data_IF_980972995747
#
_entry.id   IF_980972995747
#
_cell.length_a   1.000
_cell.length_b   1.000
_cell.length_c   1.000
_cell.angle_alpha   90.00
_cell.angle_beta   90.00
_cell.angle_gamma   90.00
#
_symmetry.space_group_name_H-M   'P 1'
#
loop_
_entity.id
_entity.type
_entity.pdbx_description
1 polymer ?
#
# COMPACT_ATOMS: atom_id res chain seq x y z
N UNK A 1 -23.95 38.45 5.23
CA UNK A 1 -24.19 39.80 3.88
C UNK A 1 -23.10 39.37 2.75
N UNK A 2 -23.34 39.72 1.99
CA UNK A 2 -22.24 38.84 0.60
C UNK A 2 -20.91 39.36 0.72
N UNK A 3 -20.91 40.46 1.28
CA UNK A 3 -19.51 41.06 1.59
C UNK A 3 -19.15 40.34 2.92
N UNK A 4 -19.38 39.58 3.51
CA UNK A 4 -18.79 38.86 4.34
C UNK A 4 -18.37 37.22 3.62
N UNK A 5 -18.21 37.18 2.67
CA UNK A 5 -17.91 35.72 1.89
C UNK A 5 -16.27 35.88 1.41
N UNK A 6 -15.98 34.63 1.36
CA UNK A 6 -14.30 35.27 1.16
C UNK A 6 -14.37 35.51 -0.26
N UNK A 7 -13.42 36.13 -0.63
CA UNK A 7 -13.01 36.52 -1.88
C UNK A 7 -12.19 35.36 -2.69
N UNK A 8 -11.46 34.76 -2.20
CA UNK A 8 -11.14 33.40 -2.62
C UNK A 8 -11.16 31.99 -1.53
N UNK A 9 -11.27 31.20 -2.47
CA UNK A 9 -10.62 29.79 -1.46
C UNK A 9 -9.69 29.56 -0.61
N UNK A 10 -10.24 29.29 0.23
CA UNK A 10 -9.20 28.81 1.31
C UNK A 10 -8.55 27.80 1.22
N UNK A 11 -6.92 27.62 0.91
CA UNK A 11 -6.23 26.11 1.36
C UNK A 11 -6.81 25.50 1.87
N UNK A 12 -7.36 23.95 0.53
CA UNK A 12 -8.12 23.08 1.14
C UNK A 12 -7.52 22.03 2.51
N UNK A 13 -5.90 22.24 2.44
CA UNK A 13 -5.47 20.78 3.06
C UNK A 13 -4.99 22.18 4.80
N UNK A 14 -5.13 22.98 4.82
CA UNK A 14 -4.50 24.17 5.76
C UNK A 14 -5.74 25.09 5.89
N UNK A 15 -6.99 25.29 6.55
CA UNK A 15 -7.90 25.99 6.69
C UNK A 15 -8.78 26.10 7.64
N UNK A 16 -8.66 26.88 8.56
CA UNK A 16 -10.46 27.19 9.62
C UNK A 16 -11.57 27.49 8.64
N UNK A 17 -12.68 26.41 9.00
CA UNK A 17 -14.56 26.58 8.24
C UNK A 17 -14.78 28.03 8.22
N UNK A 18 -15.23 28.66 7.30
CA UNK A 18 -15.62 29.87 7.47
C UNK A 18 -17.09 29.68 7.96
N UNK A 19 -17.41 30.75 8.49
CA UNK A 19 -18.78 30.68 9.20
C UNK A 19 -20.04 30.36 8.48
N UNK A 20 -20.14 31.27 7.09
CA UNK A 20 -20.93 30.05 5.99
C UNK A 20 -21.12 28.88 5.95
N UNK A 21 -19.86 27.79 5.58
CA UNK A 21 -19.80 26.61 5.56
C UNK A 21 -20.14 26.17 6.99
N UNK A 22 -19.82 26.50 8.20
CA UNK A 22 -20.03 25.82 9.40
C UNK A 22 -21.93 25.93 9.33
N UNK A 23 -22.73 26.96 9.36
CA UNK A 23 -23.96 27.26 9.04
C UNK A 23 -24.38 25.95 8.22
N UNK A 24 -23.75 25.49 6.76
CA UNK A 24 -24.43 24.37 6.05
C UNK A 24 -24.15 22.99 6.57
N UNK A 25 -22.70 23.21 7.51
CA UNK A 25 -22.41 21.81 7.97
C UNK A 25 -23.69 21.64 8.73
N UNK A 26 -23.80 22.68 9.86
CA UNK A 26 -24.88 22.36 10.56
C UNK A 26 -26.55 22.10 10.58
N UNK A 27 -26.68 22.45 8.95
CA UNK A 27 -27.74 21.93 8.36
C UNK A 27 -27.63 20.70 7.70
N UNK A 28 -26.67 20.13 7.33
CA UNK A 28 -25.79 18.68 6.76
C UNK A 28 -26.53 17.73 8.22
N UNK A 29 -25.73 18.01 9.17
CA UNK A 29 -25.80 17.57 10.38
C UNK A 29 -27.00 17.00 11.20
N UNK A 30 -28.03 18.15 11.20
CA UNK A 30 -29.45 17.61 11.29
C UNK A 30 -29.77 16.69 10.07
N UNK A 31 -29.85 16.99 9.28
CA UNK A 31 -30.54 15.97 8.34
C UNK A 31 -29.87 14.82 8.58
N UNK A 32 -28.62 14.29 8.59
CA UNK A 32 -27.64 13.36 8.78
C UNK A 32 -28.47 12.43 10.10
N UNK A 33 -28.85 13.26 10.84
CA UNK A 33 -29.44 12.55 12.50
C UNK A 33 -30.97 12.07 11.67
N UNK A 34 -31.85 12.74 10.98
CA UNK A 34 -32.70 12.29 10.53
C UNK A 34 -32.84 11.31 9.92
N UNK A 35 -31.78 11.07 8.59
CA UNK A 35 -32.00 10.08 7.98
C UNK A 35 -31.05 8.95 8.36
N UNK A 36 -30.77 8.76 9.15
CA UNK A 36 -29.72 8.09 9.68
C UNK A 36 -30.96 7.52 10.88
N UNK A 37 -31.67 7.73 11.22
CA UNK A 37 -32.95 7.03 12.00
C UNK A 37 -34.29 6.72 11.21
N UNK A 38 -34.51 6.62 9.54
CA UNK A 38 -35.40 6.31 8.98
C UNK A 38 -34.77 5.49 7.77
N UNK A 39 -33.60 5.62 6.83
CA UNK A 39 -33.38 5.21 5.78
C UNK A 39 -31.80 4.39 5.47
N UNK A 40 -31.22 5.51 6.14
CA UNK A 40 -29.47 4.54 6.06
C UNK A 40 -29.31 3.11 6.57
N UNK A 41 -28.81 2.31 5.88
CA UNK A 41 -28.30 1.08 6.93
C UNK A 41 -27.19 1.09 7.15
N UNK A 42 -26.65 2.12 7.77
CA UNK A 42 -24.94 2.31 8.56
C UNK A 42 -24.92 2.50 9.60
N UNK A 43 -24.48 1.93 10.40
CA UNK A 43 -23.57 2.11 12.06
C UNK A 43 -22.98 2.82 12.35
N UNK A 44 -23.06 4.06 12.48
CA UNK A 44 -22.43 5.39 13.08
C UNK A 44 -21.70 5.35 14.39
N UNK A 45 -21.90 4.10 15.27
CA UNK A 45 -21.75 3.96 16.64
C UNK A 45 -21.49 5.24 17.45
N UNK A 46 -23.07 6.03 17.38
CA UNK A 46 -23.39 7.73 17.96
C UNK A 46 -24.13 6.85 19.63
N UNK A 47 -25.08 5.88 19.34
CA UNK A 47 -25.81 4.83 20.41
C UNK A 47 -24.80 4.04 21.43
N UNK A 48 -24.69 5.37 22.07
CA UNK A 48 -24.65 4.86 23.71
C UNK A 48 -25.33 3.91 24.30
N UNK A 49 -24.64 2.14 24.26
CA UNK A 49 -25.75 1.65 24.92
C UNK A 49 -25.55 1.96 26.51
N UNK A 50 -26.99 2.36 26.97
CA UNK A 50 -26.95 1.81 28.61
C UNK A 50 -26.01 0.47 29.50
N UNK A 51 -25.76 0.82 30.32
CA UNK A 51 -24.50 0.03 30.98
C UNK A 51 -25.19 -1.68 31.48
N UNK A 52 -27.02 -1.44 31.11
CA UNK A 52 -27.77 -1.89 31.76
C UNK A 52 -28.56 -2.93 31.00
N UNK A 53 -27.55 -4.43 30.13
CA UNK A 53 -28.61 -4.72 29.23
C UNK A 53 -27.59 -5.94 29.08
N UNK A 54 -27.64 -7.05 29.93
CA UNK A 54 -27.26 -8.48 29.98
C UNK A 54 -26.71 -9.02 28.27
N UNK A 55 -25.63 -9.14 28.70
CA UNK A 55 -24.40 -10.56 27.53
C UNK A 55 -25.93 -11.39 27.48
N UNK A 56 -27.09 -11.50 26.38
CA UNK A 56 -27.35 -12.60 25.78
C UNK A 56 -26.70 -12.83 25.00
N UNK A 57 -25.79 -14.10 24.50
CA UNK A 57 -25.25 -14.55 23.99
C UNK A 57 -25.94 -15.26 23.12
N UNK A 58 -27.01 -15.72 22.29
CA UNK A 58 -27.58 -16.10 21.34
C UNK A 58 -26.69 -16.75 20.87
N UNK A 59 -26.32 -18.26 21.17
CA UNK A 59 -26.00 -19.67 20.66
C UNK A 59 -27.63 -20.07 19.96
N UNK A 60 -27.39 -19.50 19.01
CA UNK A 60 -28.20 -21.26 18.53
C UNK A 60 -28.00 -21.17 16.95
N UNK A 61 -27.07 -22.55 16.69
CA UNK A 61 -26.34 -23.09 15.36
C UNK A 61 -27.85 -23.36 14.66
N UNK A 62 -27.65 -22.28 13.65
CA UNK A 62 -28.48 -23.52 12.45
C UNK A 62 -27.34 -23.04 11.02
N UNK A 63 -27.28 -23.78 10.49
CA UNK A 63 -25.79 -23.50 9.37
C UNK A 63 -26.90 -23.57 8.30
N UNK A 64 -26.29 -22.39 7.54
CA UNK A 64 -26.54 -22.42 6.15
C UNK A 64 -25.23 -20.98 6.41
N UNK A 65 -24.36 -21.07 4.75
CA UNK A 65 -23.48 -20.21 4.57
C UNK A 65 -23.76 -18.84 4.10
N UNK A 66 -24.24 -17.77 5.02
CA UNK A 66 -23.97 -16.55 4.43
C UNK A 66 -23.09 -15.46 5.20
N UNK A 67 -22.32 -15.25 4.35
CA UNK A 67 -20.93 -14.24 4.92
C UNK A 67 -22.16 -13.15 5.82
N UNK A 68 -21.79 -13.20 6.93
CA UNK A 68 -22.51 -12.29 7.86
C UNK A 68 -21.03 -10.98 7.76
N UNK A 69 -21.42 -10.21 6.75
CA UNK A 69 -21.15 -9.08 6.84
C UNK A 69 -21.32 -8.52 8.52
N UNK A 70 -20.21 -8.65 9.27
CA UNK A 70 -19.95 -7.85 10.13
C UNK A 70 -20.43 -6.30 9.99
N UNK A 71 -21.40 -6.15 10.90
CA UNK A 71 -22.00 -4.47 11.14
C UNK A 71 -20.48 -3.71 11.58
N UNK A 72 -19.86 -3.13 11.09
CA UNK A 72 -18.70 -2.88 11.20
C UNK A 72 -18.99 -1.41 11.13
N UNK A 73 -18.84 -1.19 12.69
CA UNK A 73 -19.06 0.41 13.70
C UNK A 73 -18.10 1.25 13.31
N UNK A 74 -18.28 2.39 11.95
CA UNK A 74 -17.25 3.41 12.28
C UNK A 74 -18.45 4.78 11.57
N UNK A 75 -17.34 5.41 11.99
CA UNK A 75 -17.54 6.67 11.30
C UNK A 75 -17.71 7.14 9.81
N UNK A 76 -17.71 8.20 9.52
CA UNK A 76 -17.31 8.80 7.65
C UNK A 76 -16.94 10.02 7.67
N UNK A 77 -16.70 10.53 6.81
CA UNK A 77 -16.45 12.26 6.97
C UNK A 77 -17.67 12.64 5.53
N UNK A 78 -18.22 13.71 5.94
CA UNK A 78 -19.29 14.32 5.54
C UNK A 78 -18.43 15.84 5.26
N UNK A 79 -19.09 16.99 4.14
CA UNK A 79 -18.91 18.13 4.11
C UNK A 79 -19.88 18.82 3.08
N UNK A 80 -19.26 20.00 2.86
CA UNK A 80 -20.40 21.04 2.24
C UNK A 80 -19.18 22.03 1.56
N UNK A 81 -19.85 22.50 -0.02
CA UNK A 81 -19.33 23.62 -0.74
C UNK A 81 -20.29 24.41 -0.80
N UNK A 82 -20.06 25.25 -0.74
CA UNK A 82 -20.78 26.74 -0.99
C UNK A 82 -20.40 27.07 -2.42
N UNK A 83 -21.67 27.32 -2.68
CA UNK A 83 -21.14 27.55 -4.28
C UNK A 83 -21.97 29.13 -4.85
N UNK A 84 -21.59 29.70 -5.92
CA UNK A 84 -22.13 30.38 -6.40
C UNK A 84 -22.77 30.01 -7.89
N UNK A 85 -23.76 30.43 -8.53
CA UNK A 85 -24.58 29.79 -9.51
C UNK A 85 -24.91 31.66 -10.20
N UNK A 86 -24.82 32.18 -11.47
CA UNK A 86 -25.40 33.01 -12.39
C UNK A 86 -26.55 32.18 -13.12
N UNK A 87 -27.77 32.60 -12.73
CA UNK A 87 -28.77 32.35 -13.45
C UNK A 87 -29.14 33.34 -14.57
N UNK A 88 -28.93 33.13 -15.55
CA UNK A 88 -29.74 33.68 -17.00
C UNK A 88 -31.09 33.62 -16.87
N UNK A 89 -32.04 34.70 -16.20
CA UNK A 89 -33.13 34.17 -17.17
C UNK A 89 -33.48 34.34 -18.25
N UNK A 90 -33.62 32.97 -18.84
CA UNK A 90 -33.95 32.99 -20.15
C UNK A 90 -35.36 33.05 -20.41
N UNK A 91 -36.11 34.14 -19.68
CA UNK A 91 -37.63 34.45 -20.02
C UNK A 91 -37.90 34.81 -21.43
N UNK A 92 -38.04 33.82 -22.05
CA UNK A 92 -39.15 34.36 -23.39
C UNK A 92 -40.15 35.55 -23.22
N UNK A 93 -39.66 36.84 -23.54
CA UNK A 93 -40.62 37.58 -23.74
C UNK A 93 -39.63 39.05 -24.49
N UNK A 94 -39.88 39.10 -25.74
CA UNK A 94 -39.28 39.27 -26.36
C UNK A 94 -39.34 41.26 -26.56
N UNK A 95 -39.39 41.85 -25.47
CA UNK A 95 -40.12 43.32 -25.26
C UNK A 95 -39.09 43.62 -23.91
N UNK A 96 -37.97 43.59 -23.03
CA UNK A 96 -37.45 44.57 -22.25
C UNK A 96 -36.08 43.91 -22.50
N UNK A 97 -35.12 44.75 -22.70
CA UNK A 97 -33.60 44.90 -22.86
C UNK A 97 -33.13 45.28 -21.62
N UNK A 98 -32.95 44.38 -20.86
CA UNK A 98 -32.63 44.25 -19.50
C UNK A 98 -32.59 42.88 -18.74
N UNK A 99 -31.51 42.60 -19.28
CA UNK A 99 -30.80 41.07 -19.10
C UNK A 99 -29.94 41.58 -17.12
N UNK A 100 -30.91 40.88 -16.37
CA UNK A 100 -30.51 41.11 -14.95
C UNK A 100 -30.01 40.06 -14.73
N UNK A 101 -28.56 39.89 -14.68
CA UNK A 101 -28.12 38.85 -13.88
C UNK A 101 -28.26 37.99 -12.46
N UNK A 102 -29.27 37.87 -12.24
CA UNK A 102 -29.21 37.19 -10.76
C UNK A 102 -28.43 35.90 -10.56
N UNK A 103 -27.38 36.55 -9.37
CA UNK A 103 -26.39 36.04 -8.77
C UNK A 103 -27.22 34.73 -7.75
N UNK A 104 -27.37 33.81 -7.41
CA UNK A 104 -28.11 32.82 -6.44
C UNK A 104 -26.68 32.03 -5.97
N UNK A 105 -26.83 31.94 -4.24
CA UNK A 105 -26.20 31.16 -3.77
C UNK A 105 -26.51 29.80 -3.22
N UNK A 106 -25.59 28.84 -2.85
CA UNK A 106 -26.08 27.58 -2.09
C UNK A 106 -25.36 26.92 -1.97
N UNK A 107 -25.42 25.65 -1.13
CA UNK A 107 -24.12 24.51 -0.73
C UNK A 107 -24.45 22.93 -1.43
N UNK A 108 -23.25 22.57 -2.22
CA UNK A 108 -23.71 20.99 -2.45
C UNK A 108 -22.77 20.08 -0.75
N UNK A 109 -23.53 19.49 -0.95
CA UNK A 109 -22.76 18.25 0.30
C UNK A 109 -22.44 17.02 -0.27
N UNK A 110 -21.54 16.29 0.55
CA UNK A 110 -20.99 14.99 0.01
C UNK A 110 -20.24 14.48 1.11
N UNK A 111 -20.27 12.88 1.11
CA UNK A 111 -19.66 12.04 1.63
C UNK A 111 -18.72 11.19 1.40
N UNK A 112 -17.66 10.41 1.72
CA UNK A 112 -16.36 9.96 1.62
C UNK A 112 -17.00 8.50 1.70
N UNK A 113 -16.46 8.08 0.30
CA UNK A 113 -16.69 6.67 0.22
C UNK A 113 -18.61 6.22 -0.65
N UNK A 114 -18.95 4.89 -0.33
CA UNK A 114 -20.37 4.80 -0.59
C UNK A 114 -21.20 4.60 0.87
N UNK A 115 -22.34 4.87 0.80
CA UNK A 115 -23.23 4.85 1.83
C UNK A 115 -24.42 4.12 1.67
N UNK A 116 -25.04 3.07 1.62
CA UNK A 116 -26.08 2.77 1.80
C UNK A 116 -27.57 3.05 2.21
N UNK A 117 -28.46 3.45 1.39
CA UNK A 117 -29.54 3.99 1.43
C UNK A 117 -29.51 5.49 0.92
N UNK A 118 -28.44 5.93 0.99
CA UNK A 118 -28.00 7.30 0.63
C UNK A 118 -27.38 7.83 -0.63
N UNK A 119 -28.89 8.41 -1.65
CA UNK A 119 -28.23 8.59 -2.92
C UNK A 119 -28.25 10.21 -3.25
N UNK A 120 -28.35 10.32 -4.77
CA UNK A 120 -27.90 11.47 -5.54
C UNK A 120 -29.81 12.11 -5.00
N UNK A 121 -30.57 11.17 -4.84
CA UNK A 121 -32.09 11.66 -4.96
C UNK A 121 -31.79 12.33 -3.14
N UNK A 122 -31.29 11.98 -2.26
CA UNK A 122 -30.97 12.67 -1.02
C UNK A 122 -30.40 13.97 -0.49
N UNK A 123 -30.11 14.82 -1.90
CA UNK A 123 -29.69 15.82 -2.61
C UNK A 123 -27.99 15.54 -2.22
N UNK A 124 -27.34 14.81 -2.11
CA UNK A 124 -26.10 14.35 -2.26
C UNK A 124 -25.47 14.47 -3.60
N UNK A 125 -24.39 14.87 -3.75
CA UNK A 125 -23.05 14.77 -4.76
C UNK A 125 -23.09 13.49 -5.12
N UNK A 126 -23.24 13.26 -6.76
CA UNK A 126 -23.15 11.97 -7.06
C UNK A 126 -21.58 11.21 -7.08
N UNK A 127 -21.51 10.17 -6.67
CA UNK A 127 -19.86 9.63 -6.84
C UNK A 127 -19.59 9.96 -8.70
N UNK A 128 -17.99 9.87 -8.55
CA UNK A 128 -17.31 10.47 -9.68
C UNK A 128 -17.54 9.39 -10.82
N UNK A 129 -17.46 7.88 -10.55
CA UNK A 129 -17.68 7.06 -11.35
C UNK A 129 -18.25 5.70 -10.19
N UNK A 130 -19.29 4.83 -10.62
CA UNK A 130 -19.75 4.26 -10.13
C UNK A 130 -19.50 3.00 -10.54
N UNK A 131 -18.74 2.26 -9.83
CA UNK A 131 -17.97 0.70 -10.24
C UNK A 131 -19.18 -0.48 -10.33
N UNK A 132 -20.51 0.00 -9.47
CA UNK A 132 -21.52 -1.45 -9.00
C UNK A 132 -22.81 -0.51 -9.88
N UNK A 133 -22.90 0.02 -10.56
CA UNK A 133 -23.89 0.15 -11.98
C UNK A 133 -24.27 -1.20 -12.56
N UNK A 134 -23.05 -1.30 -13.31
CA UNK A 134 -23.23 -2.53 -13.98
C UNK A 134 -22.59 -3.74 -13.30
N UNK A 135 -23.75 -4.93 -13.42
CA UNK A 135 -23.29 -6.53 -12.55
C UNK A 135 -22.20 -7.13 -13.64
N UNK A 136 -22.70 -6.65 -15.25
CA UNK A 136 -21.51 -7.16 -15.71
C UNK A 136 -20.27 -6.40 -16.62
N UNK A 137 -20.35 -4.78 -15.80
CA UNK A 137 -18.88 -4.10 -16.08
C UNK A 137 -17.81 -4.39 -16.11
N UNK A 138 -16.84 -4.68 -16.76
CA UNK A 138 -15.12 -4.66 -16.70
C UNK A 138 -14.92 -5.13 -15.21
N UNK A 139 -14.94 -4.30 -14.29
CA UNK A 139 -14.75 -3.99 -12.85
C UNK A 139 -15.43 -5.27 -12.25
N UNK A 140 -16.64 -5.70 -12.00
CA UNK A 140 -17.32 -7.07 -11.84
C UNK A 140 -16.43 -8.14 -12.14
N UNK A 141 -16.55 -8.28 -13.74
CA UNK A 141 -16.41 -9.57 -14.59
C UNK A 141 -14.20 -9.57 -13.91
N UNK A 142 -13.43 -8.65 -14.04
CA UNK A 142 -12.18 -8.45 -13.84
C UNK A 142 -12.10 -9.00 -12.12
N UNK A 143 -13.02 -8.90 -11.71
CA UNK A 143 -12.92 -9.27 -10.32
C UNK A 143 -13.23 -10.70 -9.76
N UNK A 144 -14.23 -11.11 -10.00
CA UNK A 144 -14.94 -12.45 -10.43
C UNK A 144 -13.42 -13.41 -11.19
N UNK A 145 -13.16 -13.19 -12.23
CA UNK A 145 -11.67 -13.52 -13.00
C UNK A 145 -11.11 -14.04 -11.72
N UNK A 146 -10.31 -12.74 -10.73
CA UNK A 146 -9.38 -12.39 -10.24
C UNK A 146 -9.62 -13.49 -8.53
N UNK A 147 -10.80 -13.46 -8.00
CA UNK A 147 -11.37 -14.50 -7.49
C UNK A 147 -11.50 -16.13 -7.80
N UNK A 148 -11.50 -16.22 -9.14
CA UNK A 148 -11.90 -17.79 -9.43
C UNK A 148 -10.07 -17.85 -9.22
N UNK A 149 -9.28 -17.14 -9.95
CA UNK A 149 -7.78 -17.62 -9.82
C UNK A 149 -7.01 -17.43 -8.44
N UNK A 150 -7.36 -16.69 -7.46
CA UNK A 150 -7.54 -17.49 -5.46
C UNK A 150 -7.94 -18.59 -5.35
N UNK A 151 -9.12 -18.79 -5.87
CA UNK A 151 -9.65 -19.82 -5.05
C UNK A 151 -8.75 -20.96 -5.46
N UNK A 152 -8.30 -21.12 -7.24
CA UNK A 152 -7.77 -22.15 -7.57
C UNK A 152 -6.29 -22.15 -7.27
N UNK A 153 -5.72 -21.36 -6.69
CA UNK A 153 -4.63 -20.91 -6.03
C UNK A 153 -4.98 -21.25 -4.76
N UNK A 154 -5.36 -21.49 -3.60
CA UNK A 154 -6.14 -21.88 -2.55
C UNK A 154 -6.26 -23.21 -2.53
N UNK A 155 -6.13 -23.72 -3.15
CA UNK A 155 -7.09 -25.33 -3.80
C UNK A 155 -5.64 -25.72 -4.21
N UNK A 156 -4.63 -25.00 -4.97
CA UNK A 156 -3.51 -25.99 -5.27
C UNK A 156 -2.22 -26.00 -3.78
N UNK A 157 -2.35 -24.72 -3.10
CA UNK A 157 -1.86 -24.70 -2.31
C UNK A 157 -1.62 -25.65 -0.30
N UNK A 158 -3.23 -25.58 -0.70
CA UNK A 158 -4.01 -26.70 0.45
C UNK A 158 -4.40 -28.51 -0.18
N UNK A 159 -3.57 -28.31 -1.21
CA UNK A 159 -3.87 -29.63 -2.14
C UNK A 159 -3.04 -31.09 -0.96
N UNK A 160 -3.95 -32.14 -0.29
CA UNK A 160 -3.01 -32.60 0.62
C UNK A 160 -2.06 -33.61 -0.41
N UNK A 161 -1.94 -33.59 -1.69
CA UNK A 161 -0.72 -34.55 -2.76
C UNK A 161 0.39 -33.65 -2.74
N UNK A 162 0.16 -32.25 -2.87
CA UNK A 162 1.28 -31.41 -2.80
C UNK A 162 2.13 -31.83 -1.20
N UNK A 163 1.40 -31.58 0.18
CA UNK A 163 2.26 -31.70 1.19
C UNK A 163 2.71 -33.39 1.01
N UNK A 164 2.14 -34.54 0.46
CA UNK A 164 3.14 -35.62 0.36
C UNK A 164 3.64 -35.84 -0.46
N UNK A 165 4.10 -34.73 -1.20
CA UNK A 165 5.08 -35.39 -2.51
C UNK A 165 6.11 -34.13 -2.37
N UNK A 166 6.13 -33.28 -0.71
CA UNK A 166 7.17 -32.55 -0.35
C UNK A 166 7.48 -33.32 0.72
N UNK A 167 7.09 -34.26 1.09
CA UNK A 167 7.12 -35.28 2.15
C UNK A 167 8.18 -35.73 1.94
N UNK A 168 7.89 -36.73 0.56
CA UNK A 168 8.37 -37.70 -0.37
C UNK A 168 9.91 -37.32 -0.31
N UNK A 169 9.66 -36.22 -1.02
CA UNK A 169 11.04 -35.10 -1.47
C UNK A 169 12.27 -35.40 -0.23
N UNK A 170 11.52 -34.67 0.72
CA UNK A 170 12.36 -34.15 1.83
C UNK A 170 13.01 -35.66 2.45
N UNK A 171 12.25 -37.02 2.56
CA UNK A 171 12.58 -38.18 3.00
C UNK A 171 13.34 -38.66 1.86
N UNK A 172 13.97 -38.32 0.87
CA UNK A 172 14.21 -38.82 -0.54
C UNK A 172 15.86 -38.42 -0.45
N UNK A 173 15.83 -37.00 -0.13
CA UNK A 173 16.54 -36.12 0.50
C UNK A 173 17.98 -36.69 1.78
N UNK A 174 16.95 -36.92 2.52
CA UNK A 174 17.67 -37.31 3.61
C UNK A 174 18.20 -38.66 3.70
N UNK A 175 17.54 -39.47 3.45
CA UNK A 175 18.00 -41.12 2.51
C UNK A 175 19.18 -41.04 1.80
N UNK A 176 19.26 -40.16 1.00
CA UNK A 176 20.46 -39.96 -0.12
C UNK A 176 21.31 -39.12 1.12
N UNK A 177 21.09 -38.06 1.83
CA UNK A 177 22.23 -37.71 2.65
C UNK A 177 23.33 -38.74 3.42
N UNK A 178 22.40 -39.77 3.97
CA UNK A 178 22.76 -40.52 5.11
C UNK A 178 23.53 -41.46 4.05
N UNK A 179 22.59 -42.15 3.00
CA UNK A 179 23.40 -43.48 2.05
C UNK A 179 24.42 -42.87 1.75
N UNK A 180 24.91 -41.85 1.43
CA UNK A 180 26.23 -41.32 0.94
C UNK A 180 27.56 -40.93 2.09
N UNK A 181 26.76 -40.29 2.87
CA UNK A 181 27.53 -40.39 4.01
C UNK A 181 28.09 -41.45 4.74
N UNK A 182 26.93 -42.51 4.66
CA UNK A 182 27.94 -44.15 5.17
C UNK A 182 28.77 -44.53 4.27
N UNK A 183 28.46 -44.64 2.57
CA UNK A 183 28.96 -44.96 1.75
C UNK A 183 30.58 -44.50 1.55
N UNK A 184 30.64 -43.17 1.87
CA UNK A 184 31.95 -42.23 2.35
C UNK A 184 32.67 -43.20 3.68
N UNK A 185 31.72 -43.20 4.54
CA UNK A 185 32.79 -43.60 5.60
C UNK A 185 33.47 -45.18 5.50
N UNK A 186 32.62 -46.04 4.52
CA UNK A 186 32.87 -47.11 4.14
C UNK A 186 34.05 -47.49 3.48
N UNK A 187 34.43 -46.41 2.62
CA UNK A 187 35.49 -46.05 1.35
C UNK A 187 36.72 -45.84 2.30
N UNK A 188 36.67 -44.77 3.36
CA UNK A 188 37.51 -44.31 4.02
C UNK A 188 38.26 -45.70 5.02
N UNK A 189 37.46 -46.28 5.41
CA UNK A 189 37.74 -47.51 6.17
C UNK A 189 38.16 -48.19 5.39
N UNK A 190 37.86 -48.70 3.83
CA UNK A 190 38.19 -49.92 3.14
C UNK A 190 39.59 -49.42 2.75
N UNK A 191 39.79 -47.74 2.63
CA UNK A 191 40.97 -47.72 2.55
C UNK A 191 42.25 -47.72 3.16
N UNK A 192 42.07 -47.52 4.43
CA UNK A 192 42.45 -48.19 5.46
C UNK A 192 42.85 -49.61 5.44
N UNK A 193 41.94 -50.42 5.47
CA UNK A 193 41.91 -51.52 5.48
C UNK A 193 43.10 -51.83 4.46
N UNK A 194 43.42 -51.63 3.10
CA UNK A 194 44.12 -51.90 1.88
C UNK A 194 45.49 -51.26 2.59
N UNK A 195 45.91 -49.76 3.11
CA UNK A 195 46.84 -49.57 3.30
C UNK A 195 47.58 -50.42 4.77
N UNK A 196 47.01 -51.34 5.27
CA UNK A 196 47.51 -51.88 6.29
C UNK A 196 48.21 -53.42 5.66
N UNK A 197 47.21 -53.83 4.88
CA UNK A 197 46.92 -54.88 4.02
C UNK A 197 48.44 -55.07 3.11
N UNK A 198 48.78 -53.54 2.89
CA UNK A 198 49.97 -53.55 2.19
C UNK A 198 51.31 -53.51 2.80
N UNK A 199 51.06 -52.69 3.85
CA UNK A 199 52.28 -52.81 4.83
C UNK A 199 53.06 -54.84 5.57
N UNK A 200 51.30 -54.77 5.54
CA UNK A 200 51.46 -56.49 6.22
C UNK A 200 52.34 -57.27 5.15
N UNK A 201 51.82 -57.45 4.20
CA UNK A 201 52.14 -57.97 2.55
C UNK A 201 53.68 -57.63 2.65
N UNK A 202 54.12 -56.51 2.92
CA UNK A 202 55.67 -55.86 2.84
C UNK A 202 56.34 -56.44 3.87
N UNK A 203 55.96 -56.69 4.80
CA UNK A 203 57.04 -57.20 5.78
C UNK A 203 57.29 -58.61 5.87
N UNK A 204 56.02 -59.42 4.84
CA UNK A 204 55.83 -60.75 4.86
C UNK A 204 56.97 -60.93 3.53
N UNK A 205 57.28 -59.91 3.04
CA UNK A 205 58.12 -60.11 1.60
C UNK A 205 59.47 -60.01 2.02
N UNK A 206 60.07 -59.32 2.99
CA UNK A 206 61.20 -58.99 3.48
C UNK A 206 62.06 -59.78 4.49
N UNK A 207 61.55 -61.26 4.57
CA UNK A 207 62.21 -62.23 4.90
C UNK A 207 63.80 -62.34 4.99
N UNK A 208 64.22 -61.17 4.40
CA UNK A 208 65.88 -61.53 4.09
C UNK A 208 66.20 -60.26 4.88
N UNK A 209 67.83 -60.39 6.06
CA UNK A 209 68.54 -59.12 6.54
C UNK A 209 68.82 -58.49 5.63
N UNK A 210 69.11 -58.54 3.82
CA UNK A 210 69.69 -57.60 3.09
C UNK A 210 68.78 -56.45 2.75
N UNK A 211 69.20 -55.44 2.95
CA UNK A 211 68.36 -54.60 2.43
C UNK A 211 68.53 -54.07 0.67
N UNK A 212 67.82 -54.98 -0.25
CA UNK A 212 67.32 -54.59 -1.13
C UNK A 212 65.64 -54.87 -1.39
N UNK A 213 65.19 -53.81 -1.34
CA UNK A 213 63.10 -53.09 -1.57
C UNK A 213 62.99 -53.62 -2.88
N UNK A 214 64.49 -54.01 -3.65
CA UNK A 214 63.97 -54.23 -5.37
C UNK A 214 63.54 -55.49 -5.62
N UNK A 215 63.50 -56.57 -4.72
CA UNK A 215 63.49 -57.95 -4.75
C UNK A 215 61.78 -58.14 -4.42
N UNK A 216 61.26 -57.51 -3.51
CA UNK A 216 60.41 -57.99 -2.59
C UNK A 216 59.01 -57.55 -3.83
N UNK A 217 59.31 -56.83 -4.36
CA UNK A 217 58.43 -55.74 -5.17
C UNK A 217 58.02 -56.21 -6.76
N UNK A 218 59.33 -57.18 -6.67
CA UNK A 218 59.01 -58.03 -8.19
C UNK A 218 58.80 -59.56 -8.03
N UNK A 219 58.43 -59.82 -7.13
CA UNK A 219 57.72 -61.03 -6.81
C UNK A 219 56.35 -61.38 -7.69
N UNK A 220 55.70 -61.92 -8.75
CA UNK A 220 54.65 -62.65 -9.26
C UNK A 220 53.16 -62.55 -8.21
N UNK A 221 54.18 -62.96 -6.89
CA UNK A 221 53.22 -63.04 -6.03
C UNK A 221 52.72 -61.40 -5.48
N UNK A 222 53.65 -60.22 -4.76
CA UNK A 222 53.67 -59.32 -4.88
C UNK A 222 52.63 -58.65 -6.04
N UNK A 223 52.83 -58.72 -7.14
CA UNK A 223 52.19 -58.39 -8.46
C UNK A 223 50.32 -58.23 -8.60
N UNK A 224 50.50 -59.68 -8.27
CA UNK A 224 49.10 -60.10 -8.01
C UNK A 224 48.24 -59.36 -7.46
N UNK A 225 48.90 -59.41 -6.03
CA UNK A 225 48.32 -58.81 -4.79
C UNK A 225 48.05 -56.89 -5.00
N UNK A 226 48.80 -56.43 -5.44
CA UNK A 226 48.78 -54.88 -6.32
C UNK A 226 47.62 -55.19 -6.72
N UNK A 227 47.82 -55.73 -7.71
CA UNK A 227 46.50 -55.63 -9.37
C UNK A 227 44.94 -55.84 -8.11
N UNK A 228 45.28 -56.63 -7.55
CA UNK A 228 44.14 -56.73 -6.59
C UNK A 228 43.35 -55.78 -5.57
N UNK A 229 44.05 -55.19 -4.97
CA UNK A 229 43.95 -54.13 -4.40
C UNK A 229 43.32 -52.54 -5.31
N UNK A 230 43.87 -52.60 -6.56
CA UNK A 230 43.64 -51.49 -7.28
C UNK A 230 42.52 -52.19 -8.01
N UNK A 231 42.11 -53.00 -8.18
CA UNK A 231 40.79 -54.07 -8.62
C UNK A 231 39.65 -53.41 -7.58
N UNK A 232 40.21 -53.83 -6.39
CA UNK A 232 39.01 -53.38 -5.14
C UNK A 232 38.55 -51.87 -4.64
N UNK A 233 39.66 -51.30 -5.11
CA UNK A 233 39.47 -49.52 -4.86
C UNK A 233 38.39 -49.43 -6.07
N UNK A 234 39.08 -49.39 -7.68
CA UNK A 234 38.04 -49.43 -8.57
C UNK A 234 36.28 -49.74 -8.51
N UNK A 235 36.29 -51.09 -7.74
CA UNK A 235 35.28 -51.64 -7.31
C UNK A 235 34.15 -50.51 -6.33
N UNK A 236 34.82 -50.39 -5.30
CA UNK A 236 34.85 -49.17 -3.96
C UNK A 236 34.00 -47.62 -4.59
N UNK A 237 34.86 -47.48 -6.14
CA UNK A 237 34.79 -46.34 -6.48
C UNK A 237 33.69 -46.31 -7.45
N UNK A 238 33.82 -47.55 -8.51
CA UNK A 238 32.12 -47.47 -9.11
C UNK A 238 30.69 -47.62 -7.97
N UNK A 239 31.09 -48.52 -7.06
CA UNK A 239 29.93 -48.78 -6.16
C UNK A 239 29.57 -47.38 -5.69
N UNK A 240 30.40 -46.59 -5.39
CA UNK A 240 29.78 -44.97 -4.96
C UNK A 240 29.20 -44.13 -5.75
N UNK A 241 29.97 -44.22 -7.24
CA UNK A 241 29.40 -43.17 -8.47
C UNK A 241 27.58 -43.77 -9.03
N UNK A 242 27.63 -45.48 -8.65
CA UNK A 242 26.31 -45.66 -8.98
C UNK A 242 25.47 -45.72 -7.73
N UNK A 243 26.29 -45.60 -6.67
CA UNK A 243 24.69 -45.20 -5.50
C UNK A 243 25.00 -43.79 -5.42
N UNK A 244 25.53 -43.16 -6.12
CA UNK A 244 25.30 -41.07 -6.41
C UNK A 244 24.65 -41.19 -7.53
N UNK A 245 24.80 -41.41 -8.40
CA UNK A 245 23.24 -41.78 -9.21
C UNK A 245 22.50 -42.00 -9.31
N UNK A 246 21.94 -43.47 -8.35
CA UNK A 246 20.85 -43.83 -8.23
C UNK A 246 19.76 -42.79 -7.26
N UNK A 247 20.68 -42.34 -6.39
CA UNK A 247 19.78 -41.49 -5.42
C UNK A 247 19.48 -40.01 -6.11
N UNK A 248 20.49 -39.75 -7.28
CA UNK A 248 20.02 -38.12 -7.89
C UNK A 248 19.12 -38.22 -8.82
N UNK A 249 18.87 -39.23 -9.22
CA UNK A 249 17.80 -39.85 -9.81
C UNK A 249 16.24 -40.15 -9.40
N UNK A 250 16.61 -40.52 -8.23
CA UNK A 250 15.49 -40.82 -7.18
C UNK A 250 14.96 -39.35 -6.99
N UNK A 251 15.90 -38.80 -6.62
CA UNK A 251 15.40 -37.32 -5.97
C UNK A 251 15.14 -36.18 -6.91
N UNK A 252 15.83 -36.32 -7.96
CA UNK A 252 15.04 -35.34 -9.25
C UNK A 252 14.25 -35.97 -9.80
N UNK A 253 13.42 -37.32 -9.70
CA UNK A 253 11.84 -37.44 -10.26
C UNK A 253 10.87 -36.80 -9.11
N UNK A 254 11.56 -37.44 -7.70
CA UNK A 254 10.52 -36.46 -6.54
C UNK A 254 10.18 -35.10 -6.97
N UNK A 255 11.38 -34.55 -7.04
CA UNK A 255 11.61 -33.21 -7.26
C UNK A 255 10.68 -32.56 -8.01
N UNK A 256 10.89 -33.42 -9.44
CA UNK A 256 10.25 -32.98 -11.07
C UNK A 256 8.43 -32.73 -10.79
N UNK A 257 7.71 -33.92 -9.72
CA UNK A 257 6.16 -33.99 -9.07
C UNK A 257 5.96 -32.95 -8.08
N UNK A 258 7.14 -32.19 -7.58
CA UNK A 258 6.88 -30.85 -6.44
C UNK A 258 6.72 -29.75 -7.86
N UNK A 259 7.76 -29.81 -8.36
CA UNK A 259 7.57 -28.39 -9.28
C UNK A 259 6.67 -28.37 -9.78
N UNK A 260 5.65 -29.66 -10.38
CA UNK A 260 4.28 -29.76 -11.56
C UNK A 260 3.44 -28.75 -10.60
N UNK A 261 3.31 -28.68 -9.59
CA UNK A 261 2.24 -28.09 -8.69
C UNK A 261 2.72 -26.76 -8.14
N UNK A 262 4.19 -26.27 -8.01
CA UNK A 262 4.76 -24.88 -7.38
C UNK A 262 4.31 -23.86 -8.53
N UNK A 263 5.09 -24.64 -9.60
CA UNK A 263 5.11 -24.05 -11.07
C UNK A 263 3.86 -23.59 -11.35
N UNK A 264 2.50 -24.16 -11.02
CA UNK A 264 1.52 -23.74 -11.59
C UNK A 264 0.74 -22.57 -10.51
N UNK A 265 1.14 -22.81 -9.28
CA UNK A 265 0.93 -21.68 -8.30
C UNK A 265 1.26 -20.37 -8.44
N UNK A 266 3.26 -20.28 -8.88
CA UNK A 266 3.71 -19.69 -9.27
C UNK A 266 3.26 -18.83 -10.41
N UNK A 267 2.80 -19.07 -11.73
CA UNK A 267 2.60 -19.00 -12.81
C UNK A 267 0.45 -18.40 -12.48
N UNK A 268 0.08 -18.74 -11.44
CA UNK A 268 -1.23 -18.51 -11.05
C UNK A 268 -1.35 -17.26 -10.27
N UNK A 269 -0.37 -17.02 -9.39
CA UNK A 269 0.05 -15.35 -8.58
C UNK A 269 0.63 -14.85 -9.87
N UNK A 270 1.52 -14.67 -10.65
CA UNK A 270 1.72 -13.97 -11.16
C UNK A 270 1.02 -13.37 -12.79
N UNK A 271 0.00 -14.54 -12.80
CA UNK A 271 -1.18 -13.87 -13.65
C UNK A 271 -1.92 -12.84 -13.33
N UNK A 272 -2.49 -13.34 -11.71
CA UNK A 272 -3.13 -12.82 -10.77
C UNK A 272 -2.48 -11.03 -10.86
N UNK A 273 -1.65 -11.37 -10.32
CA UNK A 273 -0.90 -9.84 -10.03
C UNK A 273 -0.59 -8.80 -11.40
N UNK A 274 -1.22 -9.65 -12.76
CA UNK A 274 -1.05 -8.95 -13.83
C UNK A 274 -2.38 -8.49 -14.22
N UNK A 275 -3.23 -9.12 -14.26
CA UNK A 275 -4.65 -8.73 -14.08
C UNK A 275 -5.33 -8.00 -13.40
N UNK A 276 -4.67 -7.91 -12.04
CA UNK A 276 -5.27 -7.14 -11.18
C UNK A 276 -4.71 -5.78 -11.51
N UNK A 277 -3.23 -5.60 -11.91
CA UNK A 277 -2.95 -4.47 -12.22
C UNK A 277 -3.72 -3.64 -13.41
N UNK A 278 -4.20 -4.33 -14.48
CA UNK A 278 -4.65 -4.34 -15.56
C UNK A 278 -6.09 -3.46 -15.23
N UNK A 279 -7.08 -4.25 -14.04
CA UNK A 279 -7.97 -4.23 -14.14
C UNK A 279 -8.12 -2.60 -13.20
N UNK A 280 -7.06 -2.85 -12.08
CA UNK A 280 -6.72 -1.33 -11.46
C UNK A 280 -6.67 0.05 -12.65
N UNK A 281 -6.10 -0.57 -13.24
CA UNK A 281 -5.35 0.66 -14.40
C UNK A 281 -6.60 0.84 -15.32
N UNK A 282 -7.36 -0.08 -15.71
CA UNK A 282 -8.42 0.56 -16.14
C UNK A 282 -9.85 1.36 -15.01
N UNK A 283 -9.57 1.11 -13.93
CA UNK A 283 -11.00 1.34 -13.19
C UNK A 283 -10.12 3.05 -12.99
N UNK A 284 -8.73 3.67 -12.87
CA UNK A 284 -8.18 4.54 -12.69
C UNK A 284 -8.86 5.42 -13.93
N UNK A 285 -8.49 5.09 -14.42
CA UNK A 285 -8.85 5.62 -16.16
C UNK A 285 -10.19 6.09 -16.30
N UNK A 286 -11.23 5.39 -14.96
CA UNK A 286 -12.47 5.47 -15.32
C UNK A 286 -12.58 7.54 -14.37
N UNK A 287 -11.88 7.60 -13.28
CA UNK A 287 -12.17 8.92 -12.49
C UNK A 287 -11.80 9.47 -13.43
N UNK A 288 -12.12 10.17 -14.10
CA UNK A 288 -12.40 11.71 -14.61
C UNK A 288 -12.67 13.02 -13.87
N UNK A 289 -11.41 13.73 -13.31
CA UNK A 289 -11.76 14.75 -12.93
C UNK A 289 -11.91 16.33 -13.67
N UNK A 290 -12.59 16.99 -13.62
CA UNK A 290 -12.61 18.57 -14.20
C UNK A 290 -12.17 19.16 -13.12
N UNK A 291 -10.89 20.59 -13.62
CA UNK A 291 -10.92 21.67 -13.60
C UNK A 291 -11.82 22.61 -13.27
N UNK A 292 -12.08 23.93 -13.44
CA UNK A 292 -12.35 25.29 -13.25
C UNK A 292 -12.66 25.49 -14.89
N UNK A 293 -11.67 25.26 -15.80
CA UNK A 293 -11.37 25.40 -17.19
C UNK A 293 -12.07 24.19 -18.09
N UNK A 294 -12.57 23.42 -17.46
CA UNK A 294 -13.56 21.77 -17.95
C UNK A 294 -12.61 20.93 -18.20
N UNK A 295 -10.81 21.03 -18.18
CA UNK A 295 -9.69 20.15 -18.32
C UNK A 295 -10.21 18.39 -17.30
N UNK A 296 -10.29 17.84 -18.17
CA UNK A 296 -10.16 16.02 -18.08
C UNK A 296 -8.93 15.59 -17.63
N UNK A 297 -8.15 15.40 -16.33
CA UNK A 297 -7.45 14.37 -15.68
C UNK A 297 -7.67 13.05 -15.62
N UNK A 298 -7.38 11.88 -15.19
CA UNK A 298 -7.83 10.64 -14.49
C UNK A 298 -6.86 10.64 -13.31
N UNK A 299 -7.01 9.64 -12.32
CA UNK A 299 -6.26 9.21 -11.48
C UNK A 299 -4.55 9.05 -12.15
N UNK A 300 -4.38 8.36 -12.66
CA UNK A 300 -2.93 7.69 -13.62
C UNK A 300 -2.05 9.21 -13.71
N UNK A 301 -2.16 9.98 -14.42
CA UNK A 301 -1.26 11.25 -14.68
C UNK A 301 -1.06 11.70 -13.38
N UNK A 302 -2.19 11.98 -12.74
CA UNK A 302 -2.64 12.94 -11.79
C UNK A 302 -1.37 12.11 -10.66
N UNK A 303 -1.33 11.35 -10.28
CA UNK A 303 -0.55 10.42 -9.26
C UNK A 303 0.72 9.97 -9.59
N UNK A 304 1.07 10.03 -11.56
CA UNK A 304 2.46 9.63 -11.51
C UNK A 304 3.70 10.75 -11.10
N UNK A 305 3.02 11.96 -10.63
CA UNK A 305 3.95 13.39 -10.17
C UNK A 305 4.22 13.09 -8.75
N UNK A 306 3.59 12.01 -8.11
CA UNK A 306 3.33 12.15 -6.88
C UNK A 306 4.47 11.12 -5.79
N UNK A 307 5.28 11.49 -5.17
CA UNK A 307 6.02 10.12 -4.63
C UNK A 307 5.33 8.50 -4.98
N UNK A 308 4.73 8.17 -4.51
CA UNK A 308 4.34 7.18 -5.15
C UNK A 308 3.65 6.72 -6.06
N UNK A 309 3.80 7.19 -7.36
CA UNK A 309 3.97 7.34 -8.65
C UNK A 309 2.78 6.81 -8.83
N UNK A 310 1.53 5.79 -8.08
CA UNK A 310 0.41 5.28 -8.35
C UNK A 310 -0.99 5.97 -7.37
N UNK A 311 -2.11 6.02 -7.78
CA UNK A 311 -3.20 6.17 -7.14
C UNK A 311 -3.49 5.00 -6.10
N UNK A 312 -3.39 5.58 -4.23
CA UNK A 312 -4.04 4.78 -3.24
C UNK A 312 -5.24 4.46 -3.66
N UNK A 313 -5.46 3.46 -2.57
CA UNK A 313 -7.15 2.76 -3.09
C UNK A 313 -8.19 3.67 -2.43
N UNK A 314 -9.49 3.80 -2.99
CA UNK A 314 -10.29 4.80 -2.86
C UNK A 314 -10.25 6.59 -3.15
N UNK A 315 -8.85 6.57 -4.29
CA UNK A 315 -8.76 8.01 -4.19
C UNK A 315 -9.66 8.23 -5.69
N UNK A 316 -10.57 9.30 -5.35
CA UNK A 316 -11.56 9.76 -6.06
C UNK A 316 -13.08 9.82 -5.22
N UNK A 317 -12.84 8.95 -4.21
CA UNK A 317 -14.22 9.08 -3.54
C UNK A 317 -14.31 9.99 -2.30
N UNK A 318 -13.45 10.69 -2.18
CA UNK A 318 -13.41 11.89 -1.07
C UNK A 318 -14.18 12.76 -1.38
N UNK A 319 -14.50 13.24 -0.26
CA UNK A 319 -15.78 14.38 -0.16
C UNK A 319 -15.38 15.67 -0.86
N UNK A 320 -14.14 16.17 -0.69
CA UNK A 320 -13.89 17.38 -1.65
C UNK A 320 -13.99 16.88 -2.75
N UNK A 321 -13.42 16.50 -3.32
CA UNK A 321 -13.49 15.55 -5.41
C UNK A 321 -14.43 15.45 -5.28
N UNK A 322 -15.60 14.95 -4.84
CA UNK A 322 -17.40 14.99 -5.20
C UNK A 322 -17.52 16.12 -5.08
N UNK A 323 -17.39 17.31 -4.59
CA UNK A 323 -17.90 18.24 -4.53
C UNK A 323 -17.61 19.18 -5.38
N UNK A 324 -16.87 19.78 -5.73
CA UNK A 324 -15.70 20.31 -6.65
C UNK A 324 -16.17 19.74 -8.19
N UNK A 325 -15.95 18.15 -8.22
CA UNK A 325 -16.16 17.74 -9.73
C UNK A 325 -17.69 17.87 -9.81
N UNK A 326 -18.89 18.13 -8.84
CA UNK A 326 -20.49 18.46 -9.14
C UNK A 326 -20.48 19.99 -9.45
N UNK A 327 -20.04 20.71 -8.61
CA UNK A 327 -19.94 22.02 -8.79
C UNK A 327 -19.12 22.42 -10.38
N UNK A 328 -18.03 21.68 -11.01
CA UNK A 328 -17.36 22.23 -12.33
C UNK A 328 -18.25 21.45 -13.19
N UNK A 329 -19.05 20.00 -13.04
CA UNK A 329 -19.94 19.58 -14.00
C UNK A 329 -20.82 20.98 -14.65
N UNK A 330 -21.65 21.55 -13.00
CA UNK A 330 -22.73 22.61 -13.14
C UNK A 330 -22.40 23.93 -13.13
N UNK A 331 -20.80 24.07 -13.45
CA UNK A 331 -20.39 25.70 -13.75
C UNK A 331 -20.93 26.22 -12.75
N UNK A 332 -21.14 26.07 -11.14
CA UNK A 332 -20.91 26.72 -10.45
C UNK A 332 -19.76 26.92 -9.72
N UNK A 333 -19.55 27.85 -9.12
CA UNK A 333 -18.35 29.00 -8.53
C UNK A 333 -17.90 28.47 -7.24
N UNK A 334 -16.99 27.33 -6.81
CA UNK A 334 -16.93 27.35 -5.44
C UNK A 334 -16.55 28.99 -4.67
N UNK A 335 -16.97 29.02 -3.68
CA UNK A 335 -16.73 29.85 -2.46
C UNK A 335 -16.31 29.50 -0.86
N UNK A 336 -16.67 28.62 -0.54
CA UNK A 336 -15.91 27.95 0.67
C UNK A 336 -16.38 26.45 1.09
N UNK A 337 -15.42 26.19 1.70
CA UNK A 337 -15.72 24.48 1.76
C UNK A 337 -15.41 24.16 3.69
N UNK A 338 -16.21 23.01 4.15
CA UNK A 338 -15.72 22.45 5.10
C UNK A 338 -16.37 21.21 5.56
N UNK A 339 -14.95 20.10 5.64
CA UNK A 339 -15.54 18.60 6.00
C UNK A 339 -15.49 18.36 7.85
N UNK A 340 -16.28 17.47 8.10
CA UNK A 340 -16.27 16.46 9.49
C UNK A 340 -16.59 15.12 9.74
N UNK A 341 -16.00 15.11 10.44
CA UNK A 341 -15.88 13.74 10.73
C UNK A 341 -17.87 13.01 11.09
N UNK A 342 -17.92 12.06 11.17
CA UNK A 342 -19.35 11.62 11.92
C UNK A 342 -19.47 10.01 12.63
N UNK A 343 -19.42 10.08 13.28
CA UNK A 343 -19.48 8.82 14.03
C UNK A 343 -18.01 8.43 14.71
N UNK A 344 -17.98 7.41 15.05
CA UNK A 344 -17.21 6.32 16.10
C UNK A 344 -15.81 6.82 15.09
N UNK A 345 -14.34 6.89 15.76
CA UNK A 345 -13.67 6.96 15.16
C UNK A 345 -13.10 5.89 14.68
N UNK A 346 -12.18 5.67 13.54
CA UNK A 346 -11.38 4.34 13.10
C UNK A 346 -10.62 3.95 13.81
N UNK A 347 -10.16 2.58 13.82
CA UNK A 347 -9.20 1.92 14.51
C UNK A 347 -7.58 2.51 14.26
N UNK A 348 -7.37 2.81 13.18
CA UNK A 348 -6.25 3.56 12.52
C UNK A 348 -5.60 5.01 12.96
N UNK A 349 -6.71 6.15 13.23
CA UNK A 349 -6.66 7.18 13.06
C UNK A 349 -7.65 7.88 14.38
N UNK A 350 -7.08 8.81 15.05
CA UNK A 350 -7.94 9.36 15.77
C UNK A 350 -9.22 10.78 15.29
N UNK A 351 -10.55 10.27 15.28
CA UNK A 351 -11.16 11.23 14.84
C UNK A 351 -12.53 11.46 15.70
N UNK A 352 -12.58 12.79 16.14
CA UNK A 352 -13.39 13.13 16.65
C UNK A 352 -15.09 13.13 15.94
N UNK A 353 -16.14 12.75 16.67
CA UNK A 353 -17.33 13.19 15.98
C UNK A 353 -17.70 14.70 16.38
N UNK A 354 -18.14 15.35 14.80
CA UNK A 354 -18.96 16.73 14.90
C UNK A 354 -17.42 17.70 14.30
N UNK A 355 -16.17 17.26 14.27
CA UNK A 355 -14.87 18.15 14.53
C UNK A 355 -14.82 18.31 12.95
N UNK A 356 -14.06 19.37 12.44
CA UNK A 356 -13.58 19.82 11.38
C UNK A 356 -12.09 19.04 11.00
N UNK A 357 -11.84 18.71 9.47
CA UNK A 357 -11.13 18.58 8.64
C UNK A 357 -10.45 19.08 7.64
N UNK A 358 -9.51 19.02 7.40
CA UNK A 358 -8.74 19.64 6.40
C UNK A 358 -9.16 18.58 4.92
N UNK A 359 -8.74 18.74 3.85
CA UNK A 359 -9.09 17.90 2.43
C UNK A 359 -7.87 16.76 3.36
N UNK A 360 -8.19 15.54 2.09
CA UNK A 360 -6.57 14.51 2.66
C UNK A 360 -5.35 14.59 2.13
N UNK A 361 -4.17 14.95 2.99
CA UNK A 361 -3.07 15.01 2.21
C UNK A 361 -2.68 14.14 0.64
N UNK A 362 -2.67 12.74 1.10
CA UNK A 362 -2.24 11.50 0.87
C UNK A 362 -3.12 11.23 -0.79
N UNK A 363 -4.47 11.60 -0.50
CA UNK A 363 -5.16 11.04 -1.67
C UNK A 363 -5.66 12.25 -2.49
N UNK A 364 -6.52 13.32 -1.75
CA UNK A 364 -7.05 14.52 -2.62
C UNK A 364 -5.58 15.60 -3.03
N UNK A 365 -4.84 16.00 -2.08
CA UNK A 365 -4.43 16.78 -2.49
C UNK A 365 -3.82 16.64 -4.11
N UNK A 366 -3.33 15.42 -4.57
CA UNK A 366 -2.92 15.32 -5.96
C UNK A 366 -4.23 15.65 -6.94
N UNK A 367 -5.15 15.53 -6.56
CA UNK A 367 -6.34 15.64 -7.27
C UNK A 367 -6.70 16.93 -7.08
N UNK A 368 -6.76 17.79 -5.83
CA UNK A 368 -7.43 18.68 -6.18
C UNK A 368 -5.92 19.95 -6.71
N UNK A 369 -5.39 19.62 -6.68
CA UNK A 369 -4.06 20.18 -7.32
C UNK A 369 -4.13 20.15 -9.18
N UNK A 370 -5.06 19.20 -9.45
CA UNK A 370 -5.33 19.53 -10.89
C UNK A 370 -6.66 20.27 -10.76
N UNK A 371 -8.10 19.53 -9.88
CA UNK A 371 -9.18 20.29 -10.42
C UNK A 371 -9.42 21.75 -9.90
N UNK A 372 -8.25 22.38 -8.84
CA UNK A 372 -8.57 23.78 -8.58
C UNK A 372 -7.44 24.71 -9.70
N UNK A 373 -7.16 24.39 -10.84
CA UNK A 373 -6.43 24.96 -11.94
C UNK A 373 -7.43 26.26 -12.17
N UNK A 374 -7.31 27.30 -12.43
CA UNK A 374 -7.58 28.28 -12.90
C UNK A 374 -8.89 28.59 -11.45
N UNK A 375 -9.18 29.00 -10.45
CA UNK A 375 -9.69 29.10 -9.54
C UNK A 375 -8.97 29.42 -8.64
N UNK A 376 -9.54 31.05 -7.82
CA UNK A 376 -8.51 31.95 -6.73
C UNK A 376 -8.83 30.81 -5.61
N UNK A 377 -7.52 30.35 -4.91
CA UNK A 377 -7.69 29.78 -3.76
C UNK A 377 -6.01 30.54 -2.98
N UNK A 378 -6.50 30.30 -1.94
CA UNK A 378 -5.17 30.92 -0.78
C UNK A 378 -4.00 30.11 -0.87
N UNK A 379 -3.14 30.34 -1.05
CA UNK A 379 -1.85 29.75 -1.56
C UNK A 379 -1.51 29.06 -0.05
N UNK A 380 -0.42 27.98 -0.05
CA UNK A 380 0.15 26.91 0.99
C UNK A 380 0.64 27.99 1.78
N UNK A 381 0.02 27.82 3.38
CA UNK A 381 0.89 28.80 4.16
C UNK A 381 2.47 28.39 4.38
N UNK A 382 2.56 26.62 4.28
CA UNK A 382 3.94 26.30 4.08
C UNK A 382 5.05 26.44 3.13
N UNK A 383 4.16 27.24 2.03
CA UNK A 383 5.04 27.67 0.84
C UNK A 383 5.78 28.68 1.18
N UNK A 384 4.70 29.63 2.37
CA UNK A 384 5.24 30.95 2.18
C UNK A 384 6.32 31.79 3.07
N UNK A 385 7.18 32.18 3.24
CA UNK A 385 7.81 33.10 4.26
C UNK A 385 7.31 33.43 5.44
N UNK A 386 7.24 32.86 6.37
CA UNK A 386 6.29 33.49 7.40
C UNK A 386 6.73 34.65 7.76
N UNK A 387 5.46 35.92 7.85
CA UNK A 387 5.58 37.15 8.15
C UNK A 387 5.42 37.34 9.80
N UNK A 388 6.00 38.53 10.40
CA UNK A 388 5.77 38.51 11.86
C UNK A 388 4.14 39.11 11.25
N UNK A 389 3.05 38.80 12.39
CA UNK A 389 1.51 38.76 12.45
C UNK A 389 1.62 40.22 12.89
N UNK A 390 2.37 41.11 13.01
CA UNK A 390 2.60 42.97 13.83
C UNK A 390 2.66 43.20 12.12
N UNK A 391 2.05 42.64 10.77
CA UNK A 391 2.12 43.69 9.59
C UNK A 391 3.37 44.18 8.98
N UNK A 392 4.58 44.09 9.79
CA UNK A 392 6.07 43.70 9.70
C UNK A 392 6.49 42.81 7.88
N UNK A 393 6.63 42.83 7.10
CA UNK A 393 6.96 41.96 5.84
C UNK A 393 8.61 41.21 6.11
N UNK A 394 8.70 41.79 7.69
CA UNK A 394 10.26 40.82 7.71
C UNK A 394 10.41 39.82 7.86
N UNK A 395 11.19 39.06 7.67
CA UNK A 395 11.30 37.46 7.79
C UNK A 395 11.54 37.03 9.50
N UNK A 396 10.87 36.26 9.81
CA UNK A 396 11.05 36.29 11.75
C UNK A 396 12.86 35.61 11.54
N UNK A 397 13.29 36.48 12.34
CA UNK A 397 14.82 36.52 12.66
C UNK A 397 15.35 35.19 13.91
N UNK A 398 16.26 34.36 13.16
CA UNK A 398 16.76 33.56 14.07
C UNK A 398 16.97 33.71 15.60
N UNK A 399 16.72 33.75 16.45
CA UNK A 399 17.65 34.09 17.71
C UNK A 399 18.58 33.10 18.53
N UNK A 400 19.95 34.34 18.79
CA UNK A 400 20.65 32.63 19.31
C UNK A 400 21.13 32.97 20.74
N UNK A 401 20.61 31.93 21.48
CA UNK A 401 20.58 31.74 22.87
C UNK A 401 22.00 31.80 23.42
N UNK A 402 23.10 31.16 22.46
CA UNK A 402 24.46 31.01 22.84
C UNK A 402 24.72 30.49 21.97
N UNK A 403 26.62 30.66 21.53
CA UNK A 403 27.11 30.77 20.76
C UNK A 403 28.74 30.53 21.10
N UNK A 404 29.78 29.82 21.06
CA UNK A 404 31.03 29.63 21.34
C UNK A 404 31.59 28.95 19.42
N UNK A 405 32.67 28.45 19.89
CA UNK A 405 33.58 28.38 18.69
C UNK A 405 33.18 26.73 17.76
N UNK A 406 32.38 26.19 18.78
CA UNK A 406 32.03 24.69 18.15
C UNK A 406 29.95 24.69 18.09
N UNK A 407 29.60 25.51 18.46
CA UNK A 407 28.37 25.33 18.68
C UNK A 407 27.42 26.73 18.90
N UNK A 408 26.40 26.33 18.04
CA UNK A 408 25.12 27.85 18.36
C UNK A 408 24.00 26.79 18.67
N UNK A 409 23.49 27.65 19.81
CA UNK A 409 21.86 27.41 19.92
C UNK A 409 20.95 28.22 20.06
N UNK A 410 19.87 27.89 19.39
CA UNK A 410 19.04 28.71 18.45
C UNK A 410 17.90 28.44 18.65
N UNK A 411 17.42 29.62 19.66
CA UNK A 411 15.83 29.23 19.81
C UNK A 411 14.61 29.33 18.60
N UNK A 412 14.33 28.67 18.23
CA UNK A 412 13.57 28.60 16.72
C UNK A 412 12.22 29.01 16.72
N UNK A 413 11.79 29.92 16.47
CA UNK A 413 10.76 30.05 15.77
C UNK A 413 9.28 29.53 15.55
N UNK A 414 8.51 29.52 16.26
CA UNK A 414 7.02 28.66 16.09
C UNK A 414 6.94 28.66 13.94
N UNK A 415 7.18 29.08 13.60
CA UNK A 415 6.78 29.30 12.66
C UNK A 415 7.35 29.18 11.46
N UNK A 416 8.61 29.29 11.91
CA UNK A 416 10.05 28.76 10.92
C UNK A 416 10.15 27.39 10.43
N UNK A 417 10.90 26.67 9.32
CA UNK A 417 11.04 25.57 9.28
C UNK A 417 12.63 25.35 9.94
N UNK A 418 12.73 24.25 10.15
CA UNK A 418 13.74 23.63 11.06
C UNK A 418 15.10 23.46 9.76
N UNK A 419 14.56 22.54 8.68
CA UNK A 419 15.74 22.81 7.26
C UNK A 419 14.18 23.47 6.15
N UNK A 420 15.75 22.97 5.27
CA UNK A 420 14.60 23.41 3.49
C UNK A 420 13.63 22.87 3.25
N UNK A 421 12.52 23.33 3.38
CA UNK A 421 11.26 22.77 2.80
C UNK A 421 11.06 22.26 1.32
N UNK A 422 10.63 21.54 1.01
CA UNK A 422 9.90 21.21 -0.42
C UNK A 422 10.24 22.32 -1.51
N UNK A 423 9.53 23.50 -1.72
CA UNK A 423 9.30 24.84 -1.76
C UNK A 423 9.77 26.24 -1.53
N UNK A 424 10.21 25.94 -0.15
CA UNK A 424 10.89 27.41 0.48
C UNK A 424 11.92 26.33 1.05
N UNK A 425 13.14 27.51 0.77
CA UNK A 425 14.44 27.17 0.78
C UNK A 425 14.41 27.41 2.68
N UNK A 426 13.66 28.57 2.55
CA UNK A 426 13.56 29.76 3.84
C UNK A 426 13.46 29.06 5.43
N UNK A 427 14.91 28.33 6.15
CA UNK A 427 14.50 27.35 7.29
C UNK A 427 15.82 27.99 8.15
N UNK A 428 15.52 27.69 9.14
CA UNK A 428 16.61 27.60 10.56
C UNK A 428 17.95 27.42 10.01
N UNK A 429 18.03 26.11 9.23
CA UNK A 429 19.23 25.67 8.67
C UNK A 429 20.04 27.05 8.02
N UNK A 430 19.19 27.16 6.54
CA UNK A 430 20.00 27.71 5.67
C UNK A 430 20.31 29.55 6.34
N UNK A 431 19.32 30.28 7.36
CA UNK A 431 20.25 31.54 7.88
C UNK A 431 21.42 30.78 8.72
N UNK A 432 21.40 29.79 9.52
CA UNK A 432 22.52 29.16 10.15
C UNK A 432 23.66 29.34 9.10
N UNK A 433 23.51 28.67 7.88
CA UNK A 433 24.41 28.45 6.75
C UNK A 433 24.97 29.61 6.14
N UNK A 434 24.47 30.85 6.11
CA UNK A 434 24.19 32.05 5.42
C UNK A 434 25.39 32.92 6.39
N UNK A 435 24.99 32.72 7.60
CA UNK A 435 25.87 32.88 9.04
C UNK A 435 27.28 32.70 9.05
N UNK A 436 27.23 31.05 8.80
CA UNK A 436 28.59 30.86 9.29
C UNK A 436 29.36 30.04 7.51
N UNK A 437 29.53 30.85 6.67
CA UNK A 437 29.80 30.01 5.88
C UNK A 437 30.62 29.04 5.58
N UNK A 438 31.59 29.35 6.20
CA UNK A 438 33.13 28.79 6.17
C UNK A 438 32.87 27.46 7.04
N UNK A 439 31.93 26.78 8.19
CA UNK A 439 31.84 25.27 8.88
C UNK A 439 31.32 24.53 7.89
N UNK A 440 31.93 24.28 7.24
CA UNK A 440 31.23 22.55 6.09
C UNK A 440 32.42 21.17 6.35
N UNK A 441 32.52 21.42 7.68
CA UNK A 441 33.23 20.29 8.07
C UNK A 441 32.85 19.61 9.58
N UNK A 442 31.35 20.92 10.23
CA UNK A 442 30.83 19.66 11.15
C UNK A 442 29.30 19.53 11.28
N UNK A 443 28.74 18.65 10.55
CA UNK A 443 27.21 18.79 10.20
C UNK A 443 27.07 17.23 10.82
N UNK A 444 26.85 16.70 11.94
CA UNK A 444 25.77 15.81 11.94
C UNK A 444 24.98 16.11 12.60
#
# INVERSE_FOLDING_TARGET
KEEELPSVLAYPFWYEPHPISIWACNELKKQIEQCSNSHWTHNFGLVQQQPNASTTTSTTATSTKEETKKDFVVGKMFGVLIVRTTATDDDDDESSSSQTTTTKLGYLKAYSGTLQGCTSQDGFCPIIYDRTHDAQGFFNVGEEELNQINYKTNQLQNNPERKKRNERLIDAQQRSREALAYAKKKQKANKEKRRLQREEMKRKCSNDDNDDDYISSSSKQYKDFEEQMKQESAFDQREFKALKAKHKKEVQEKQKLVNEIEEEIEYLKKSRKEKSNKLQNQLFDQYQFLNTKKEKESLLPIFDKTPLRRPPSGAGDCVAPKLFQHAFRKGYVPIAMAEFWWGKSPSTEVRRHGLYYPACRGKCEPILGHMLKGLAVEENPLDQIPQKKDGCCLPPVVDIMYEDEYMAVVNKPSDMLSVPGRNLDYSVYTEMKKRYPKDRKSTR
#
